data_IF_453829811038
#
_entry.id   IF_453829811038
#
_cell.length_a   1.000
_cell.length_b   1.000
_cell.length_c   1.000
_cell.angle_alpha   90.00
_cell.angle_beta   90.00
_cell.angle_gamma   90.00
#
_symmetry.space_group_name_H-M   'P 1'
#
loop_
_entity.id
_entity.type
_entity.pdbx_description
1 polymer ?
#
# COMPACT_ATOMS: atom_id res chain seq x y z
N UNK A 1 -34.66 13.57 -34.86
CA UNK A 1 -33.97 13.91 -33.84
C UNK A 1 -34.06 13.15 -33.16
N UNK A 2 -32.79 12.20 -32.70
CA UNK A 2 -32.31 11.61 -31.21
C UNK A 2 -31.14 11.66 -30.83
N UNK A 3 -30.89 12.74 -30.53
CA UNK A 3 -29.26 12.77 -29.45
C UNK A 3 -29.31 12.11 -28.64
N UNK A 4 -28.93 11.24 -28.62
CA UNK A 4 -28.31 10.33 -27.50
C UNK A 4 -27.41 11.55 -26.90
N UNK A 5 -28.04 12.02 -25.73
CA UNK A 5 -26.88 12.46 -24.83
C UNK A 5 -25.84 11.50 -24.33
N UNK A 6 -24.65 11.67 -24.91
CA UNK A 6 -23.59 10.49 -24.00
C UNK A 6 -23.32 10.87 -22.52
N UNK A 7 -24.00 10.85 -21.66
CA UNK A 7 -24.06 11.54 -20.46
C UNK A 7 -22.53 11.22 -20.25
N UNK A 8 -21.71 12.14 -19.56
CA UNK A 8 -20.41 11.84 -19.36
C UNK A 8 -20.63 11.16 -18.36
N UNK A 9 -19.83 10.09 -18.07
CA UNK A 9 -20.07 9.33 -16.96
C UNK A 9 -19.12 10.14 -15.69
N UNK A 10 -19.70 10.43 -14.36
CA UNK A 10 -18.69 11.05 -13.53
C UNK A 10 -17.38 10.14 -13.52
N UNK A 11 -16.00 11.10 -12.70
CA UNK A 11 -14.90 10.42 -12.55
C UNK A 11 -14.64 11.32 -11.09
N UNK A 12 -14.98 10.34 -9.60
CA UNK A 12 -14.98 11.79 -8.72
C UNK A 12 -13.12 10.86 -8.08
N UNK A 13 -12.49 10.44 -8.74
CA UNK A 13 -10.80 9.76 -8.84
C UNK A 13 -9.95 10.86 -7.89
N UNK A 14 -9.95 12.24 -7.95
CA UNK A 14 -9.49 12.65 -7.06
C UNK A 14 -9.92 12.75 -5.42
N UNK A 15 -11.51 12.77 -5.57
CA UNK A 15 -11.82 12.77 -4.26
C UNK A 15 -11.83 11.60 -3.52
N UNK A 16 -11.66 10.19 -4.07
CA UNK A 16 -11.79 9.02 -3.98
C UNK A 16 -10.57 9.05 -3.19
N UNK A 17 -9.33 9.48 -3.82
CA UNK A 17 -7.97 9.10 -3.51
C UNK A 17 -7.70 10.02 -2.19
N UNK A 18 -8.19 11.48 -2.01
CA UNK A 18 -8.13 11.80 -1.14
C UNK A 18 -9.16 11.70 0.20
N UNK A 19 -9.84 10.16 0.22
CA UNK A 19 -10.05 9.79 1.80
C UNK A 19 -9.18 8.88 2.13
N UNK A 20 -8.20 8.10 1.49
CA UNK A 20 -6.86 7.46 1.55
C UNK A 20 -5.97 8.12 2.11
N UNK A 21 -5.56 9.21 1.60
CA UNK A 21 -4.47 9.91 1.89
C UNK A 21 -4.69 10.89 3.48
N UNK A 22 -6.51 11.35 3.88
CA UNK A 22 -6.76 11.85 4.87
C UNK A 22 -6.08 10.60 6.00
N UNK A 23 -6.71 9.65 5.47
CA UNK A 23 -6.91 8.55 6.34
C UNK A 23 -5.32 8.20 7.03
N UNK A 24 -4.69 7.76 5.89
CA UNK A 24 -3.40 7.61 6.06
C UNK A 24 -2.40 8.47 6.68
N UNK A 25 -2.65 9.75 6.79
CA UNK A 25 -1.67 11.41 7.00
C UNK A 25 -2.65 11.19 8.72
N UNK A 26 -3.63 10.52 9.55
CA UNK A 26 -4.25 10.46 10.19
C UNK A 26 -3.62 9.25 11.63
N UNK A 27 -3.12 7.99 10.91
CA UNK A 27 -2.54 6.93 11.45
C UNK A 27 -1.22 7.09 11.83
N UNK A 28 -1.15 6.66 13.37
CA UNK A 28 0.31 7.18 13.89
C UNK A 28 1.12 5.76 14.23
N UNK A 29 0.45 4.44 14.14
CA UNK A 29 1.19 3.07 13.72
C UNK A 29 2.01 3.27 12.70
N UNK A 30 3.65 2.55 12.96
CA UNK A 30 3.83 1.83 14.15
C UNK A 30 4.59 3.01 15.12
N UNK A 31 4.45 4.56 15.61
CA UNK A 31 4.91 4.85 16.21
C UNK A 31 4.18 4.84 17.92
N UNK A 32 2.90 4.11 17.65
CA UNK A 32 2.36 4.21 19.11
C UNK A 32 1.79 3.01 18.92
N UNK A 33 1.42 2.59 20.15
CA UNK A 33 1.48 1.15 20.40
C UNK A 33 0.70 0.83 21.68
N UNK A 34 0.23 1.91 21.88
CA UNK A 34 -1.08 1.61 23.06
C UNK A 34 -2.40 1.66 22.36
N UNK A 35 -3.03 0.73 23.33
CA UNK A 35 -4.72 0.32 22.53
C UNK A 35 -5.59 1.30 22.45
N UNK A 36 -5.24 2.87 22.93
CA UNK A 36 -6.38 3.37 22.46
C UNK A 36 -6.17 4.19 21.26
N UNK A 37 -4.32 4.29 20.82
CA UNK A 37 -4.03 5.06 19.94
C UNK A 37 -4.29 4.39 18.99
N UNK A 38 -3.89 2.86 18.79
CA UNK A 38 -4.79 1.93 17.68
C UNK A 38 -5.97 1.62 17.79
N UNK A 39 -6.81 1.71 18.48
CA UNK A 39 -8.20 1.76 17.96
C UNK A 39 -8.50 3.34 17.31
N UNK A 40 -7.87 4.38 17.86
CA UNK A 40 -7.92 5.55 16.89
C UNK A 40 -7.46 5.31 15.43
N UNK A 41 -6.59 4.11 15.24
CA UNK A 41 -5.78 4.40 13.76
C UNK A 41 -7.22 3.47 13.02
N UNK A 42 -7.40 2.56 13.45
CA UNK A 42 -8.44 1.32 13.23
C UNK A 42 -9.91 2.44 12.59
N UNK A 43 -10.28 2.89 13.77
CA UNK A 43 -11.63 4.18 13.44
C UNK A 43 -11.04 4.72 12.55
N UNK A 44 -10.10 5.61 12.37
CA UNK A 44 -9.73 6.43 11.08
C UNK A 44 -9.72 5.52 9.52
N UNK A 45 -9.28 3.90 9.10
CA UNK A 45 -9.03 3.53 8.52
C UNK A 45 -11.09 3.02 8.20
N UNK A 46 -11.33 2.77 8.88
CA UNK A 46 -12.57 2.47 8.67
C UNK A 46 -13.51 3.48 8.33
N UNK A 47 -13.43 4.54 8.55
CA UNK A 47 -14.10 6.12 8.35
C UNK A 47 -14.08 6.36 6.28
N UNK A 48 -12.51 5.65 5.78
CA UNK A 48 -12.95 5.31 4.67
C UNK A 48 -14.11 4.97 4.00
N UNK A 49 -14.64 3.64 3.88
CA UNK A 49 -15.68 3.68 3.57
C UNK A 49 -16.70 4.47 3.36
N UNK A 50 -17.33 5.40 4.80
CA UNK A 50 -18.38 6.18 4.62
C UNK A 50 -17.36 7.88 3.72
N UNK A 51 -16.45 7.84 3.49
CA UNK A 51 -15.56 8.84 2.90
C UNK A 51 -15.98 9.04 1.30
N UNK A 52 -15.96 7.36 0.67
CA UNK A 52 -15.92 7.02 -0.46
C UNK A 52 -17.43 5.98 -0.65
N UNK A 53 -18.30 6.15 -0.28
CA UNK A 53 -19.83 5.66 -0.75
C UNK A 53 -19.99 6.08 -1.58
N UNK A 54 -20.63 7.55 -1.86
CA UNK A 54 -21.12 8.32 -2.61
C UNK A 54 -20.66 8.76 -3.99
N UNK A 55 -19.18 7.95 -4.08
CA UNK A 55 -18.10 8.04 -5.47
C UNK A 55 -18.22 7.65 -6.51
N UNK A 56 -18.27 8.31 -7.65
CA UNK A 56 -18.19 7.50 -9.16
C UNK A 56 -17.13 7.40 -9.74
N UNK A 57 -16.75 5.97 -10.18
CA UNK A 57 -15.46 6.03 -10.87
C UNK A 57 -15.40 5.27 -12.22
N UNK A 58 -16.57 5.42 -12.90
CA UNK A 58 -17.13 4.47 -13.95
C UNK A 58 -16.53 5.76 -14.97
N UNK A 59 -16.91 6.81 -14.69
CA UNK A 59 -16.06 7.73 -15.97
C UNK A 59 -14.43 7.61 -16.13
N UNK A 60 -13.93 7.25 -14.55
CA UNK A 60 -12.44 7.49 -14.77
C UNK A 60 -12.01 6.56 -16.28
N UNK A 61 -10.40 7.04 -16.61
CA UNK A 61 -9.61 6.19 -17.37
C UNK A 61 -9.41 4.48 -16.74
N UNK A 62 -9.32 3.49 -17.90
CA UNK A 62 -9.06 2.61 -17.20
C UNK A 62 -7.58 2.43 -15.93
N UNK A 63 -6.59 2.87 -16.65
CA UNK A 63 -5.66 3.68 -15.63
C UNK A 63 -5.92 3.72 -14.14
N UNK A 64 -6.81 4.58 -14.11
CA UNK A 64 -7.31 5.01 -12.75
C UNK A 64 -8.06 4.31 -12.57
N UNK A 65 -8.98 3.46 -13.14
CA UNK A 65 -9.72 2.70 -12.15
C UNK A 65 -8.72 1.27 -11.87
N UNK A 66 -7.81 0.99 -12.57
CA UNK A 66 -7.06 -0.04 -12.10
C UNK A 66 -6.17 0.99 -10.34
N UNK A 67 -5.66 1.67 -10.73
CA UNK A 67 -5.02 2.21 -9.38
C UNK A 67 -6.10 2.24 -8.33
N UNK A 68 -7.14 3.04 -8.49
CA UNK A 68 -7.84 2.72 -7.70
C UNK A 68 -8.63 1.66 -6.78
N UNK A 69 -8.55 0.30 -7.60
CA UNK A 69 -8.82 -0.91 -7.11
C UNK A 69 -7.59 -1.40 -6.23
N UNK A 70 -6.56 -1.17 -6.81
CA UNK A 70 -5.02 -2.05 -6.00
C UNK A 70 -5.43 -0.96 -4.83
N UNK A 71 -5.31 0.17 -4.30
CA UNK A 71 -5.28 1.05 -3.66
C UNK A 71 -6.37 0.55 -2.48
N UNK A 72 -7.32 0.47 -3.27
CA UNK A 72 -8.47 -0.15 -1.93
C UNK A 72 -7.72 -1.57 -1.73
N UNK A 73 -7.47 -2.37 -2.32
CA UNK A 73 -7.02 -3.61 -1.71
C UNK A 73 -5.85 -3.83 -1.20
N UNK A 74 -5.22 -2.59 -1.04
CA UNK A 74 -4.32 -2.41 0.14
C UNK A 74 -4.86 -2.15 1.17
N UNK A 75 -5.12 -1.03 1.34
CA UNK A 75 -6.20 0.09 1.91
C UNK A 75 -7.12 -1.33 3.17
N UNK A 76 -7.69 -1.95 2.84
CA UNK A 76 -8.72 -3.14 3.18
C UNK A 76 -7.80 -3.90 3.56
N UNK A 77 -6.43 -4.55 3.48
CA UNK A 77 -5.45 -5.51 4.29
C UNK A 77 -4.57 -4.61 5.36
N UNK A 78 -4.47 -3.23 5.27
CA UNK A 78 -4.15 -2.61 6.06
C UNK A 78 -5.04 -2.01 7.05
N UNK A 79 -6.66 -2.11 6.98
CA UNK A 79 -7.33 -1.80 7.96
C UNK A 79 -7.71 -3.22 8.77
N UNK A 80 -7.65 -4.80 7.94
CA UNK A 80 -7.71 -5.98 8.84
C UNK A 80 -6.10 -6.00 9.63
N UNK A 81 -5.03 -5.31 9.42
CA UNK A 81 -4.28 -5.77 9.85
C UNK A 81 -4.37 -5.01 11.36
N UNK A 82 -4.23 -2.97 11.17
CA UNK A 82 -4.98 -2.13 11.92
C UNK A 82 -5.79 -3.01 13.17
N UNK A 83 -6.80 -3.27 12.79
CA UNK A 83 -7.69 -3.71 13.60
C UNK A 83 -7.75 -4.75 14.19
N UNK A 84 -6.99 -5.64 13.79
CA UNK A 84 -6.62 -6.96 14.24
C UNK A 84 -6.59 -6.99 16.06
N UNK A 85 -7.28 -7.17 16.82
CA UNK A 85 -7.41 -7.45 18.53
C UNK A 85 -6.07 -7.80 18.70
N UNK A 86 -5.10 -8.66 18.16
CA UNK A 86 -4.07 -8.92 18.47
C UNK A 86 -2.79 -7.74 17.96
N UNK A 87 -2.92 -7.02 17.68
CA UNK A 87 -2.60 -6.34 16.82
C UNK A 87 -1.16 -5.35 18.00
N UNK A 88 -1.78 -4.73 19.38
CA UNK A 88 -1.37 -4.35 20.52
C UNK A 88 -0.32 -5.15 20.54
N UNK A 89 -0.34 -6.54 21.31
CA UNK A 89 0.20 -7.51 21.52
C UNK A 89 1.87 -7.50 20.57
N UNK A 90 1.54 -7.83 19.36
CA UNK A 90 2.34 -7.47 17.99
C UNK A 90 3.05 -6.43 18.05
N UNK A 91 2.65 -4.89 18.41
CA UNK A 91 3.27 -4.10 18.67
C UNK A 91 4.43 -3.37 19.66
N UNK A 92 4.15 -4.46 20.44
CA UNK A 92 4.80 -4.64 21.49
C UNK A 92 5.59 -5.20 21.78
N UNK A 93 5.90 -6.30 20.48
CA UNK A 93 6.84 -7.10 20.46
C UNK A 93 7.82 -6.35 19.28
N UNK A 94 7.38 -5.74 18.70
CA UNK A 94 7.88 -5.16 17.35
C UNK A 94 8.54 -3.81 17.90
N UNK A 95 8.27 -3.11 19.06
CA UNK A 95 8.84 -2.18 19.59
C UNK A 95 9.96 -2.85 20.73
N UNK A 96 9.98 -3.67 20.82
CA UNK A 96 11.14 -4.43 21.66
C UNK A 96 12.01 -4.92 20.80
N UNK A 97 11.82 -5.70 19.87
CA UNK A 97 12.72 -5.90 19.03
C UNK A 97 13.28 -5.11 17.90
N UNK A 98 12.92 -3.85 17.68
CA UNK A 98 13.33 -2.95 16.61
C UNK A 98 14.62 -2.12 17.40
N UNK A 99 15.39 -2.53 16.49
CA UNK A 99 16.81 -1.72 16.70
C UNK A 99 16.71 -0.30 16.27
N UNK A 100 16.34 0.57 17.22
CA UNK A 100 15.78 2.03 16.99
C UNK A 100 16.93 2.41 16.71
N UNK A 101 18.36 2.65 17.07
CA UNK A 101 19.48 2.92 16.85
C UNK A 101 20.07 2.92 15.66
N UNK A 102 19.89 1.60 14.99
CA UNK A 102 19.84 1.05 13.33
C UNK A 102 18.91 1.68 12.30
N UNK A 103 17.63 1.68 12.95
CA UNK A 103 16.63 2.25 12.43
C UNK A 103 16.95 4.07 11.70
N UNK A 104 16.78 4.72 13.01
CA UNK A 104 17.58 6.21 12.95
C UNK A 104 19.00 6.45 12.04
N UNK A 105 19.88 5.18 12.12
CA UNK A 105 21.08 5.64 11.32
C UNK A 105 21.21 5.11 9.87
N UNK A 106 20.11 4.28 9.56
CA UNK A 106 19.93 3.77 7.83
C UNK A 106 18.80 5.15 7.40
N UNK A 107 17.90 6.04 8.26
CA UNK A 107 17.00 6.39 7.30
C UNK A 107 17.87 8.10 7.37
N UNK A 108 18.82 8.54 8.19
CA UNK A 108 19.74 9.62 7.85
C UNK A 108 20.19 9.39 6.51
N UNK A 109 20.55 7.93 5.70
CA UNK A 109 21.24 7.90 4.98
C UNK A 109 19.92 7.64 3.53
N UNK A 110 18.91 7.74 3.92
CA UNK A 110 17.66 6.94 3.29
C UNK A 110 17.75 8.34 1.96
N UNK A 111 17.45 7.59 0.84
CA UNK A 111 17.02 8.70 -0.41
C UNK A 111 15.42 9.70 0.12
N UNK A 112 15.48 10.42 0.12
CA UNK A 112 14.53 12.10 0.04
C UNK A 112 13.11 11.05 -1.02
N UNK A 113 13.39 10.52 -2.07
CA UNK A 113 12.80 10.14 -3.33
C UNK A 113 11.41 10.10 -2.37
N UNK A 114 10.10 10.68 -2.79
CA UNK A 114 8.83 10.07 -2.04
C UNK A 114 8.48 8.59 -2.93
N UNK A 115 8.80 7.71 -3.54
CA UNK A 115 8.91 6.10 -3.89
C UNK A 115 10.08 5.54 -3.87
N UNK A 116 11.10 5.89 -2.93
CA UNK A 116 12.00 5.13 -2.62
C UNK A 116 11.50 4.27 -1.42
N UNK A 117 12.35 2.87 -1.69
CA UNK A 117 11.68 1.99 -0.51
C UNK A 117 12.83 1.86 0.30
N UNK A 118 13.94 3.03 0.37
CA UNK A 118 15.18 2.76 1.53
C UNK A 118 14.56 2.99 2.84
N UNK A 119 13.66 3.66 3.14
CA UNK A 119 12.94 3.62 5.10
C UNK A 119 12.11 2.44 5.23
N UNK A 120 11.79 1.57 3.88
CA UNK A 120 11.07 0.35 4.40
C UNK A 120 12.50 -0.58 4.76
N UNK A 121 13.12 -0.70 4.06
CA UNK A 121 14.84 -1.73 3.87
C UNK A 121 15.35 -1.32 5.42
N UNK A 122 15.28 0.21 5.76
CA UNK A 122 15.62 0.45 6.98
C UNK A 122 15.15 -0.19 8.04
N UNK A 123 13.85 -0.19 7.80
CA UNK A 123 12.96 -1.37 8.94
C UNK A 123 13.03 -2.28 8.82
N UNK A 124 13.19 -2.95 7.54
CA UNK A 124 13.63 -4.21 7.96
C UNK A 124 14.59 -4.91 8.42
N UNK A 125 15.77 -4.45 7.96
CA UNK A 125 16.73 -4.21 8.43
C UNK A 125 17.14 -3.74 10.18
N UNK A 126 16.46 -2.86 10.79
CA UNK A 126 16.47 -2.67 11.84
C UNK A 126 15.26 -3.70 12.83
N UNK A 127 14.84 -4.21 12.52
CA UNK A 127 13.70 -5.71 12.61
C UNK A 127 14.19 -6.90 12.33
N UNK A 128 15.50 -7.28 11.76
CA UNK A 128 15.88 -8.46 11.37
C UNK A 128 15.83 -9.53 12.53
N UNK A 129 15.69 -9.26 13.93
CA UNK A 129 15.56 -10.04 14.76
C UNK A 129 14.31 -9.71 15.39
N UNK A 130 13.48 -9.77 14.59
CA UNK A 130 11.79 -9.75 14.48
C UNK A 130 11.12 -10.80 13.96
N UNK A 131 9.94 -11.04 14.55
CA UNK A 131 9.09 -11.94 13.73
C UNK A 131 8.61 -11.57 12.58
N UNK A 132 8.89 -12.34 11.29
CA UNK A 132 8.72 -11.48 10.26
C UNK A 132 6.86 -11.41 10.17
N UNK A 133 6.39 -12.87 10.26
CA UNK A 133 4.91 -12.79 10.00
C UNK A 133 3.97 -12.11 11.11
N UNK A 134 4.12 -11.54 12.08
CA UNK A 134 3.21 -10.93 13.27
C UNK A 134 2.69 -10.07 12.37
N UNK A 135 1.21 -9.72 12.85
CA UNK A 135 0.30 -8.67 12.52
C UNK A 135 0.75 -7.47 12.65
N UNK A 136 2.29 -7.00 13.49
CA UNK A 136 2.25 -5.92 13.49
C UNK A 136 3.28 -5.67 11.99
N UNK A 137 4.02 -6.43 11.95
CA UNK A 137 5.11 -6.63 10.65
C UNK A 137 4.73 -6.31 9.60
N UNK A 138 3.27 -6.94 9.10
CA UNK A 138 2.09 -7.32 7.78
C UNK A 138 1.43 -5.25 8.08
N UNK A 139 1.53 -4.95 9.32
CA UNK A 139 0.62 -4.28 9.19
C UNK A 139 1.39 -2.84 8.75
N UNK A 140 2.84 -2.88 9.04
CA UNK A 140 3.81 -1.87 8.69
C UNK A 140 4.09 -2.15 7.10
N UNK A 141 4.10 -3.03 6.44
CA UNK A 141 3.94 -3.52 5.01
C UNK A 141 3.25 -3.14 4.36
N UNK A 142 1.97 -3.07 4.91
CA UNK A 142 0.38 -2.58 4.06
C UNK A 142 0.28 -1.39 4.35
N UNK A 143 1.21 -0.89 5.62
CA UNK A 143 1.16 0.77 5.39
C UNK A 143 1.97 1.25 4.38
N UNK A 144 3.02 1.00 4.33
CA UNK A 144 4.21 1.64 3.11
C UNK A 144 3.61 0.71 1.53
N UNK A 145 2.96 0.01 1.43
CA UNK A 145 2.29 0.11 0.22
C UNK A 145 1.30 0.82 0.10
N UNK A 146 0.66 0.89 0.87
CA UNK A 146 -0.55 2.01 0.91
C UNK A 146 -0.50 3.37 0.08
N UNK A 147 1.23 4.01 1.23
CA UNK A 147 1.56 5.30 0.78
C UNK A 147 2.49 5.04 -0.41
N UNK A 148 2.83 3.96 -0.56
CA UNK A 148 3.55 3.72 -2.65
C UNK A 148 2.23 3.68 -3.75
N UNK A 149 1.03 3.60 -3.52
CA UNK A 149 -0.14 3.33 -3.91
C UNK A 149 -0.60 4.62 -4.46
N UNK A 150 -0.50 5.54 -3.25
CA UNK A 150 -1.16 6.67 -3.07
C UNK A 150 -0.51 7.40 -4.09
N UNK A 151 1.24 7.20 -4.24
CA UNK A 151 2.06 8.24 -4.93
C UNK A 151 2.21 7.59 -6.37
N UNK A 152 1.50 6.60 -6.75
CA UNK A 152 1.32 5.91 -7.96
C UNK A 152 2.98 5.29 -8.07
N UNK A 153 3.39 4.95 -7.06
CA UNK A 153 4.96 5.01 -6.75
C UNK A 153 4.89 2.80 -7.30
N UNK A 154 6.19 2.05 -7.40
CA UNK A 154 6.27 0.64 -7.46
C UNK A 154 5.75 -0.08 -5.90
N UNK A 155 5.18 -1.04 -5.91
CA UNK A 155 5.11 -1.30 -4.34
C UNK A 155 6.32 -2.76 -4.16
N UNK A 156 6.40 -2.94 -2.73
CA UNK A 156 7.56 -3.23 -2.43
C UNK A 156 6.70 -5.00 -2.64
N UNK A 157 7.56 -6.16 -2.96
CA UNK A 157 7.10 -7.65 -2.85
C UNK A 157 7.46 -7.92 -1.42
N UNK A 158 6.68 -8.93 -1.05
CA UNK A 158 6.87 -9.43 0.27
C UNK A 158 8.20 -10.86 -0.32
N UNK A 159 8.44 -10.71 -1.11
CA UNK A 159 9.65 -11.60 -1.76
C UNK A 159 11.30 -10.76 -1.68
N UNK A 160 11.19 -9.97 -1.30
CA UNK A 160 12.66 -8.83 -1.46
C UNK A 160 13.10 -9.22 -0.38
N UNK A 161 13.63 -10.60 0.81
CA UNK A 161 14.75 -10.70 1.07
C UNK A 161 16.49 -10.61 0.04
N UNK A 162 16.19 -10.20 -0.71
CA UNK A 162 17.83 -9.80 -1.92
C UNK A 162 16.44 -9.33 -2.70
N UNK A 163 17.94 -8.14 -3.20
CA UNK A 163 18.05 -7.35 -4.27
C UNK A 163 18.00 -7.24 -5.19
N UNK A 164 16.42 -6.69 -6.25
CA UNK A 164 16.44 -7.24 -7.67
C UNK A 164 15.31 -6.81 -8.12
N UNK A 165 15.52 -5.25 -8.68
CA UNK A 165 14.23 -4.60 -10.03
C UNK A 165 13.00 -5.29 -9.98
N UNK A 166 11.83 -4.72 -10.08
CA UNK A 166 10.69 -5.13 -9.74
C UNK A 166 10.45 -5.03 -11.09
N UNK A 167 9.79 -5.22 -12.23
CA UNK A 167 9.35 -5.01 -13.33
C UNK A 167 8.01 -4.54 -13.72
N UNK A 168 7.77 -3.41 -14.00
CA UNK A 168 7.01 -2.70 -14.25
C UNK A 168 6.09 -3.13 -15.20
N UNK A 169 4.60 -2.70 -15.41
CA UNK A 169 3.81 -3.77 -16.05
C UNK A 169 3.61 -3.21 -17.79
N UNK A 170 4.57 -2.44 -18.29
CA UNK A 170 5.33 -2.73 -19.52
C UNK A 170 5.98 -3.57 -19.82
N UNK A 171 6.36 -4.14 -19.10
CA UNK A 171 7.35 -5.43 -19.08
C UNK A 171 6.68 -7.16 -19.14
N UNK A 172 5.85 -6.42 -18.24
CA UNK A 172 4.47 -7.81 -18.07
C UNK A 172 4.03 -8.35 -19.73
N UNK A 173 3.48 -6.80 -20.31
CA UNK A 173 2.96 -7.29 -21.35
C UNK A 173 3.82 -7.32 -22.72
N UNK A 174 4.97 -6.97 -22.43
CA UNK A 174 5.69 -7.36 -23.34
C UNK A 174 6.47 -9.48 -22.94
N UNK A 175 6.97 -9.50 -21.68
CA UNK A 175 6.64 -11.02 -21.60
C UNK A 175 5.91 -11.84 -22.28
N UNK A 176 4.47 -11.48 -22.22
CA UNK A 176 3.16 -12.05 -22.71
C UNK A 176 3.36 -12.52 -24.28
N UNK A 177 3.89 -10.95 -24.93
CA UNK A 177 3.70 -11.09 -26.38
C UNK A 177 4.83 -12.34 -26.97
N UNK A 178 6.29 -12.02 -26.32
CA UNK A 178 7.25 -12.92 -26.29
C UNK A 178 6.92 -14.51 -25.89
N UNK A 179 6.19 -14.64 -25.43
CA UNK A 179 5.27 -16.28 -25.15
C UNK A 179 4.84 -17.04 -26.33
N UNK A 180 3.69 -15.93 -26.68
CA UNK A 180 2.75 -15.83 -27.71
C UNK A 180 3.51 -16.64 -29.20
N UNK A 181 5.32 -15.43 -29.46
CA UNK A 181 5.39 -15.85 -30.41
C UNK A 181 6.65 -17.13 -30.25
N UNK A 182 6.69 -17.92 -29.52
CA UNK A 182 7.83 -18.88 -29.43
C UNK A 182 7.26 -20.06 -29.58
N UNK A 183 5.86 -20.44 -29.34
CA UNK A 183 4.99 -21.76 -29.88
C UNK A 183 5.08 -21.53 -31.52
N UNK A 184 5.68 -22.30 -31.97
CA UNK A 184 6.13 -22.61 -33.47
C UNK A 184 4.31 -23.64 -33.01
N UNK A 185 3.32 -23.18 -33.94
CA UNK A 185 1.90 -24.05 -34.28
C UNK A 185 2.46 -25.23 -34.95
N UNK A 186 2.75 -26.24 -34.03
CA UNK A 186 2.84 -27.46 -34.73
C UNK A 186 1.55 -28.13 -35.34
N UNK A 187 1.69 -27.70 -36.89
CA UNK A 187 1.22 -28.47 -38.03
C UNK A 187 0.99 -30.27 -37.85
#
# INVERSE_FOLDING_TARGET
>A
MNGSSSGKQRCDAERYLGCFERAVENVRFPDTHDDKSLAKDCNVLESVDFCTKYMETGGCSDESKQRLQYLKSDFASLRTHICDPNLHTSALELNQCLDKNAMESCVKLASYDLCSHDPYNCFLNATAKCTRDSPAMKAVHDSFNTHLDLKNCSRIDCNDGNSGITTSPKILLTLAALCISLFPLRK
#
